data_IF_711458021818
#
_entry.id   IF_711458021818
#
_cell.length_a   1.000
_cell.length_b   1.000
_cell.length_c   1.000
_cell.angle_alpha   90.00
_cell.angle_beta   90.00
_cell.angle_gamma   90.00
#
_symmetry.space_group_name_H-M   'P 1'
#
loop_
_entity.id
_entity.type
_entity.pdbx_description
1 polymer ?
#
# COMPACT_ATOMS: atom_id res chain seq x y z
N UNK A 1 7.51 0.53 -21.69
CA UNK A 1 8.19 0.63 -20.67
C UNK A 1 7.63 0.54 -19.10
N UNK A 2 8.54 0.35 -18.69
CA UNK A 2 7.86 -0.13 -17.08
C UNK A 2 7.83 1.00 -16.26
N UNK A 3 7.55 1.41 -15.78
CA UNK A 3 6.69 2.74 -15.07
C UNK A 3 6.61 2.70 -13.56
N UNK A 4 7.38 2.10 -13.11
CA UNK A 4 7.47 1.60 -11.64
C UNK A 4 7.94 2.73 -10.65
N UNK A 5 8.29 4.21 -11.21
CA UNK A 5 8.72 5.16 -10.43
C UNK A 5 7.43 5.98 -10.28
N UNK A 6 6.82 6.13 -11.05
CA UNK A 6 5.45 6.58 -10.88
C UNK A 6 4.22 5.89 -10.57
N UNK A 7 4.57 4.47 -10.24
CA UNK A 7 3.37 3.72 -9.15
C UNK A 7 4.41 3.85 -8.16
N UNK A 8 5.49 4.13 -7.78
CA UNK A 8 6.31 4.35 -6.29
C UNK A 8 5.75 6.02 -5.74
N UNK A 9 5.22 6.98 -6.45
CA UNK A 9 5.39 8.02 -6.29
C UNK A 9 3.59 8.26 -6.47
N UNK A 10 3.20 7.79 -6.96
CA UNK A 10 1.48 7.46 -6.87
C UNK A 10 1.07 6.69 -5.33
N UNK A 11 1.67 5.57 -5.05
CA UNK A 11 1.94 4.96 -3.37
C UNK A 11 2.16 6.51 -2.72
N UNK A 12 2.79 7.04 -2.52
CA UNK A 12 3.17 7.51 -1.64
C UNK A 12 2.60 9.37 -1.30
N UNK A 13 1.91 9.28 -2.98
CA UNK A 13 0.83 10.77 -2.53
C UNK A 13 -0.13 9.95 -2.62
N UNK A 14 -0.99 9.01 -3.05
CA UNK A 14 -1.93 9.11 -2.69
C UNK A 14 -2.69 7.32 -2.20
N UNK A 15 -1.84 6.64 -1.71
CA UNK A 15 -1.94 5.51 -0.84
C UNK A 15 -1.74 5.76 0.65
N UNK A 16 -0.51 6.09 0.85
CA UNK A 16 0.31 6.71 1.98
C UNK A 16 -0.70 7.79 2.88
N UNK A 17 -1.23 8.43 2.47
CA UNK A 17 -2.23 9.41 2.76
C UNK A 17 -3.99 9.14 3.29
N UNK A 18 -3.86 7.20 3.45
CA UNK A 18 -5.49 6.87 3.18
C UNK A 18 -5.15 6.25 5.19
N UNK A 19 -6.26 5.76 5.63
CA UNK A 19 -5.97 4.71 7.02
C UNK A 19 -5.67 4.37 6.88
N UNK A 20 -4.56 3.74 7.55
CA UNK A 20 -3.31 2.38 8.10
C UNK A 20 -4.50 1.32 9.29
N UNK A 21 -4.94 0.30 8.62
CA UNK A 21 -5.19 -0.31 9.62
C UNK A 21 -4.22 -1.34 10.46
N UNK A 22 -3.94 -1.65 11.67
CA UNK A 22 -2.78 -2.56 12.07
C UNK A 22 -3.81 -3.70 12.09
N UNK A 23 -3.44 -4.73 11.26
CA UNK A 23 -3.83 -6.20 11.24
C UNK A 23 -3.11 -7.46 11.96
N UNK A 24 -1.54 -7.51 11.86
CA UNK A 24 -1.17 -8.56 12.52
C UNK A 24 0.21 -8.31 13.29
N UNK A 25 0.22 -8.50 14.19
CA UNK A 25 1.72 -8.51 14.87
C UNK A 25 2.78 -9.51 14.85
N UNK A 26 3.86 -9.91 13.79
CA UNK A 26 4.46 -11.39 14.26
C UNK A 26 5.54 -10.59 15.25
N UNK A 27 6.64 -11.50 14.72
CA UNK A 27 7.86 -11.98 15.09
C UNK A 27 8.47 -10.64 14.45
N UNK A 28 8.84 -10.76 12.82
CA UNK A 28 8.88 -9.57 12.42
C UNK A 28 9.38 -8.06 12.34
N UNK A 29 7.48 -7.79 12.50
CA UNK A 29 7.13 -6.61 12.74
C UNK A 29 5.73 -6.42 12.67
N UNK A 30 5.22 -5.13 12.36
CA UNK A 30 3.83 -5.04 13.07
C UNK A 30 3.06 -5.40 11.32
N UNK A 31 2.68 -5.29 10.42
CA UNK A 31 1.57 -5.64 9.69
C UNK A 31 0.49 -4.12 9.47
N UNK A 32 0.64 -3.43 8.24
CA UNK A 32 -0.99 -2.64 8.38
C UNK A 32 -1.13 -3.04 6.75
N UNK A 33 -2.43 -2.87 6.86
CA UNK A 33 -3.04 -2.47 5.40
C UNK A 33 -4.04 -1.64 5.03
N UNK A 34 -3.31 -0.70 3.93
CA UNK A 34 -4.11 0.68 3.64
C UNK A 34 -4.70 0.37 2.60
N UNK A 35 -6.32 0.43 2.72
CA UNK A 35 -7.72 0.72 1.32
C UNK A 35 -7.34 1.67 0.74
N UNK A 36 -7.09 2.10 -0.47
CA UNK A 36 -7.47 3.61 -1.07
C UNK A 36 -7.63 3.62 -2.88
N UNK A 37 -8.20 4.74 -3.39
CA UNK A 37 -8.32 4.47 -4.71
C UNK A 37 -6.89 5.27 -5.05
N UNK A 38 -6.43 3.92 -5.91
CA UNK A 38 -5.28 4.75 -6.86
C UNK A 38 -5.48 5.24 -8.30
N UNK A 39 -5.48 6.51 -8.80
CA UNK A 39 -5.64 6.92 -9.99
C UNK A 39 -4.27 6.78 -10.76
N UNK A 40 -4.35 5.31 -12.07
CA UNK A 40 -3.25 5.68 -13.07
C UNK A 40 -3.32 6.64 -13.90
N UNK A 41 -1.92 6.18 -14.75
CA UNK A 41 -1.47 7.18 -15.66
C UNK A 41 -2.53 7.26 -16.74
N UNK A 42 -3.34 6.32 -16.97
CA UNK A 42 -4.40 6.10 -17.99
C UNK A 42 -5.51 7.46 -17.65
N UNK A 43 -5.43 7.84 -16.50
CA UNK A 43 -6.52 8.04 -15.18
C UNK A 43 -7.64 7.35 -15.24
N UNK A 44 -7.58 5.87 -14.74
CA UNK A 44 -8.25 4.91 -14.40
C UNK A 44 -7.90 4.77 -12.96
N UNK A 45 -8.95 4.60 -11.92
CA UNK A 45 -8.95 4.62 -10.95
C UNK A 45 -9.34 2.94 -10.71
N UNK A 46 -8.45 2.36 -9.26
CA UNK A 46 -8.49 1.63 -8.77
C UNK A 46 -8.42 1.39 -7.70
N UNK A 47 -10.00 0.73 -7.35
CA UNK A 47 -9.86 0.17 -5.75
C UNK A 47 -8.75 -0.90 -5.50
N UNK A 48 -7.51 -0.39 -4.28
CA UNK A 48 -6.49 -1.36 -3.89
C UNK A 48 -6.37 -1.66 -2.34
N UNK A 49 -5.93 -2.72 -2.16
CA UNK A 49 -4.83 -2.68 -0.94
C UNK A 49 -4.04 -2.86 -1.04
N UNK A 50 -3.05 -2.15 0.08
CA UNK A 50 -1.43 -2.32 0.21
C UNK A 50 -1.34 -2.94 1.83
N UNK A 51 -0.46 -3.62 1.36
CA UNK A 51 0.41 -4.71 2.51
C UNK A 51 1.79 -4.04 3.24
N UNK A 52 1.73 -3.19 3.94
CA UNK A 52 3.34 -2.82 4.53
C UNK A 52 3.32 -3.63 5.91
N UNK A 53 4.61 -3.11 6.76
CA UNK A 53 5.83 -3.49 7.70
C UNK A 53 6.53 -2.77 7.89
N UNK A 54 6.02 -2.12 9.42
CA UNK A 54 7.03 -1.88 10.28
C UNK A 54 8.16 -2.79 10.82
N UNK A 55 9.36 -3.17 10.74
CA UNK A 55 10.60 -4.26 10.98
C UNK A 55 10.67 -3.80 12.35
N UNK A 56 11.01 -4.83 13.35
CA UNK A 56 11.08 -4.80 14.58
C UNK A 56 12.87 -4.41 14.62
N UNK A 57 13.42 -4.74 14.19
CA UNK A 57 14.77 -4.81 13.95
C UNK A 57 15.50 -2.85 13.80
N UNK A 58 14.68 -2.54 12.68
CA UNK A 58 15.50 -1.51 11.96
C UNK A 58 14.15 -0.25 12.17
N UNK A 59 13.14 -0.53 12.54
CA UNK A 59 11.88 0.69 12.49
C UNK A 59 11.47 0.93 11.53
N UNK A 60 11.88 0.63 10.33
CA UNK A 60 11.67 0.73 9.12
C UNK A 60 10.25 0.04 8.58
N UNK A 61 9.68 0.88 7.62
CA UNK A 61 8.33 0.48 7.23
C UNK A 61 8.44 0.17 5.74
N UNK A 62 8.04 -0.84 5.20
CA UNK A 62 8.11 -1.51 4.26
C UNK A 62 7.07 -1.80 3.20
N UNK A 63 6.98 -1.48 1.86
CA UNK A 63 5.92 -1.97 1.15
C UNK A 63 6.55 -3.39 0.78
N UNK A 64 5.05 -4.29 1.20
CA UNK A 64 5.12 -5.77 0.69
C UNK A 64 4.64 -6.10 -0.68
N UNK A 65 3.28 -6.02 -0.46
CA UNK A 65 2.28 -6.27 -2.33
C UNK A 65 1.16 -5.24 -2.12
N UNK A 66 0.75 -5.28 -3.41
CA UNK A 66 -0.38 -4.22 -3.58
C UNK A 66 -1.47 -5.74 -4.70
N UNK A 67 -2.61 -5.57 -4.40
CA UNK A 67 -3.48 -5.88 -5.28
C UNK A 67 -5.07 -4.98 -5.10
N UNK A 68 -5.40 -5.24 -6.10
CA UNK A 68 -7.07 -4.82 -6.37
C UNK A 68 -7.90 -5.40 -5.26
N UNK A 69 -8.52 -4.34 -4.94
CA UNK A 69 -9.66 -4.76 -3.83
C UNK A 69 -11.03 -4.76 -4.24
N UNK A 70 -11.09 -6.12 -4.72
CA UNK A 70 -12.61 -6.32 -5.12
C UNK A 70 -13.47 -6.40 -4.31
N UNK A 71 -12.94 -6.07 -2.74
CA UNK A 71 -14.39 -6.13 -1.37
C UNK A 71 -15.26 -4.61 -2.28
N UNK A 72 -15.52 -4.12 -2.99
CA UNK A 72 -16.27 -2.97 -3.56
C UNK A 72 -17.43 -3.60 -3.68
N UNK A 73 -18.25 -3.48 -2.80
CA UNK A 73 -19.90 -3.79 -2.64
C UNK A 73 -20.81 -2.18 -2.60
#
# INVERSE_FOLDING_TARGET
PENWEMLEADLRNQILSENADSVERTEFGQMYEIRGILVGPNGKSLSVLTVWMTDNETGNTRFITMYPDRKVR
#
